data_IF_649910794510
#
_entry.id   IF_649910794510
#
_cell.length_a   1.000
_cell.length_b   1.000
_cell.length_c   1.000
_cell.angle_alpha   90.00
_cell.angle_beta   90.00
_cell.angle_gamma   90.00
#
_symmetry.space_group_name_H-M   'P 1'
#
loop_
_entity.id
_entity.type
_entity.pdbx_description
1 polymer ?
#
# COMPACT_ATOMS: atom_id res chain seq x y z
N UNK A 1 -14.30 -2.46 -2.45
CA UNK A 1 -12.93 -1.64 -2.72
C UNK A 1 -12.88 -0.69 -2.18
N UNK A 2 -11.32 -0.92 -1.17
CA UNK A 2 -10.53 -0.16 -0.17
C UNK A 2 -9.10 0.11 -1.36
N UNK A 3 -9.89 0.95 -1.85
CA UNK A 3 -8.68 1.91 -2.59
C UNK A 3 -7.56 2.39 -1.47
N UNK A 4 -6.27 2.03 -1.66
CA UNK A 4 -5.18 2.83 -1.27
C UNK A 4 -4.96 4.32 -1.25
N UNK A 5 -6.13 4.78 -0.68
CA UNK A 5 -6.14 6.22 -1.21
C UNK A 5 -5.76 6.63 0.63
N UNK A 6 -6.11 5.84 1.27
CA UNK A 6 -5.75 6.23 2.97
C UNK A 6 -4.11 6.29 3.26
N UNK A 7 -3.63 5.85 1.91
CA UNK A 7 -2.14 5.86 2.42
C UNK A 7 -1.37 7.14 1.58
N UNK A 8 -1.82 7.81 0.55
CA UNK A 8 -1.37 9.50 0.43
C UNK A 8 -1.36 10.23 1.20
N UNK A 9 -1.39 10.32 2.30
CA UNK A 9 -1.45 11.75 3.31
C UNK A 9 -2.00 11.15 4.91
N UNK A 10 -0.93 10.70 5.73
CA UNK A 10 -1.07 10.38 6.97
C UNK A 10 -0.67 11.13 8.21
N UNK A 11 -0.89 11.37 8.70
CA UNK A 11 -1.02 12.94 9.67
C UNK A 11 -0.06 12.46 11.05
N UNK A 12 0.15 10.97 11.01
CA UNK A 12 1.50 10.83 11.63
C UNK A 12 2.94 10.72 10.80
N UNK A 13 2.99 11.28 10.38
CA UNK A 13 3.84 11.06 8.99
C UNK A 13 5.00 12.07 9.44
N UNK A 14 6.61 11.55 10.32
CA UNK A 14 7.08 12.88 11.04
C UNK A 14 7.60 13.81 9.86
N UNK A 15 7.59 13.05 8.93
CA UNK A 15 8.18 14.44 7.11
C UNK A 15 7.28 13.69 6.65
N UNK A 16 6.20 14.11 6.24
CA UNK A 16 5.24 14.21 4.88
C UNK A 16 5.29 14.19 3.52
N UNK A 17 6.71 15.30 2.93
CA UNK A 17 6.83 15.01 1.97
C UNK A 17 7.86 13.44 1.59
N UNK A 18 8.71 13.52 2.84
CA UNK A 18 9.88 12.10 2.22
C UNK A 18 9.17 10.68 2.58
N UNK A 19 7.73 10.83 3.14
CA UNK A 19 6.96 9.64 3.82
C UNK A 19 6.16 9.43 1.87
N UNK A 20 5.66 10.52 1.30
CA UNK A 20 5.00 10.32 0.41
C UNK A 20 5.36 9.93 -0.42
N UNK A 21 6.45 10.31 -0.84
CA UNK A 21 7.70 9.63 -2.15
C UNK A 21 8.31 8.16 -1.75
N UNK A 22 8.48 8.03 -0.28
CA UNK A 22 9.35 6.47 -0.12
C UNK A 22 7.53 5.88 -0.56
N UNK A 23 6.49 6.18 -0.16
CA UNK A 23 5.50 5.38 -0.35
C UNK A 23 4.92 4.81 -1.45
N UNK A 24 5.40 5.99 -2.59
CA UNK A 24 4.87 5.86 -3.85
C UNK A 24 5.60 4.93 -4.56
N UNK A 25 7.48 4.97 -4.11
CA UNK A 25 8.11 4.26 -5.30
C UNK A 25 7.62 2.69 -4.25
N UNK A 26 7.51 2.56 -3.38
CA UNK A 26 7.67 0.86 -2.72
C UNK A 26 6.17 0.67 -2.78
N UNK A 27 5.32 0.91 -3.27
CA UNK A 27 3.76 0.93 -4.08
C UNK A 27 4.25 0.41 -5.54
N UNK A 28 4.92 1.20 -6.17
CA UNK A 28 5.39 0.77 -7.31
C UNK A 28 5.99 -0.71 -7.20
N UNK A 29 7.32 -0.75 -6.47
CA UNK A 29 7.97 -1.93 -6.23
C UNK A 29 7.46 -3.02 -5.70
N UNK A 30 6.39 -2.97 -5.18
CA UNK A 30 5.82 -4.09 -4.88
C UNK A 30 4.51 -4.80 -5.87
N UNK A 31 3.68 -3.94 -6.55
CA UNK A 31 3.22 -4.25 -7.43
C UNK A 31 3.83 -4.87 -8.80
N UNK A 32 5.23 -4.56 -9.13
CA UNK A 32 5.84 -5.14 -9.98
C UNK A 32 6.46 -6.40 -9.42
N UNK A 33 6.55 -6.41 -8.30
CA UNK A 33 7.37 -7.80 -7.83
C UNK A 33 6.39 -8.85 -7.41
N UNK A 34 4.95 -8.37 -7.20
CA UNK A 34 4.02 -9.41 -6.90
C UNK A 34 4.55 -10.06 -5.43
N UNK A 35 4.89 -9.60 -4.74
CA UNK A 35 5.51 -9.79 -3.41
C UNK A 35 4.35 -10.04 -2.23
N UNK A 36 4.09 -10.86 -1.52
CA UNK A 36 3.53 -11.20 -0.30
C UNK A 36 3.66 -10.57 0.51
N UNK A 37 3.37 -9.45 1.43
CA UNK A 37 3.86 -8.19 2.17
C UNK A 37 2.69 -8.50 3.82
N UNK A 38 3.11 -7.78 4.71
CA UNK A 38 2.19 -7.15 6.26
C UNK A 38 1.90 -6.03 6.41
N UNK A 39 1.24 -5.61 6.03
CA UNK A 39 0.90 -4.19 6.35
C UNK A 39 0.18 -3.91 7.65
N UNK A 40 1.08 -3.34 8.73
CA UNK A 40 0.53 -2.96 9.95
C UNK A 40 -1.11 -2.24 9.97
N UNK A 41 -1.48 -1.72 9.16
CA UNK A 41 -2.24 -0.72 9.54
C UNK A 41 -3.92 -0.95 8.58
N UNK A 42 -3.73 -2.05 7.66
CA UNK A 42 -4.49 -2.98 7.28
C UNK A 42 -5.31 -3.58 7.53
N UNK A 43 -6.93 -4.03 7.11
CA UNK A 43 -7.83 -4.48 7.39
C UNK A 43 -7.05 -6.12 7.79
N UNK A 44 -7.43 -6.36 8.75
CA UNK A 44 -7.18 -7.55 9.25
C UNK A 44 -7.55 -9.00 8.26
N UNK A 45 -6.75 -9.95 8.10
CA UNK A 45 -5.39 -10.78 8.65
C UNK A 45 -4.27 -9.55 8.46
N UNK A 46 -4.15 -8.63 7.56
CA UNK A 46 -2.61 -7.66 7.39
C UNK A 46 -2.29 -8.06 6.39
N UNK A 47 -2.09 -9.30 5.86
CA UNK A 47 -1.39 -10.21 4.89
C UNK A 47 -2.33 -9.84 3.52
N UNK A 48 -1.34 -9.87 2.13
CA UNK A 48 -1.85 -9.96 1.34
C UNK A 48 -1.11 -9.08 -0.08
N UNK A 49 -1.18 -8.45 -1.06
CA UNK A 49 -0.25 -8.20 -2.20
C UNK A 49 -1.10 -6.68 -2.59
N UNK A 50 0.13 -6.12 -3.61
CA UNK A 50 -0.57 -4.91 -4.11
C UNK A 50 -0.43 -4.78 -5.74
N UNK A 51 -1.53 -4.70 -6.29
CA UNK A 51 -1.83 -4.37 -7.81
C UNK A 51 -1.73 -3.03 -8.53
N UNK A 52 -1.29 -3.34 -9.64
CA UNK A 52 -1.53 -1.67 -10.38
C UNK A 52 -2.79 -2.33 -11.27
N UNK A 53 -3.75 -1.17 -10.87
CA UNK A 53 -4.76 -0.87 -11.66
C UNK A 53 -4.50 0.54 -12.65
N UNK A 54 -3.95 0.56 -13.96
CA UNK A 54 -3.82 1.58 -14.27
C UNK A 54 -2.83 2.36 -13.56
N UNK A 55 -3.11 4.14 -13.59
CA UNK A 55 -2.86 4.37 -12.24
C UNK A 55 -2.60 4.71 -11.20
N UNK A 56 -3.18 3.54 -10.75
CA UNK A 56 -3.79 3.47 -9.18
C UNK A 56 -3.48 2.24 -8.66
N UNK A 57 -2.89 1.83 -7.38
CA UNK A 57 -2.25 0.73 -6.11
C UNK A 57 -3.69 0.45 -5.79
N UNK A 58 -4.39 -1.10 -5.78
CA UNK A 58 -5.14 -1.78 -5.60
C UNK A 58 -4.56 -2.83 -4.03
N UNK A 59 -5.45 -2.79 -2.86
CA UNK A 59 -4.29 -3.74 -1.79
C UNK A 59 -5.60 -4.98 -2.18
N UNK A 60 -4.56 -6.30 -2.55
CA UNK A 60 -5.60 -7.56 -2.39
C UNK A 60 -5.62 -8.23 -0.94
N UNK A 61 -6.65 -8.53 -0.45
CA UNK A 61 -6.28 -9.08 0.88
C UNK A 61 -6.28 -10.52 0.24
N UNK A 62 -5.27 -11.27 1.28
CA UNK A 62 -5.22 -12.25 1.23
C UNK A 62 -6.69 -13.52 1.98
N UNK A 63 -7.18 -13.78 1.66
CA UNK A 63 -8.39 -15.04 1.93
C UNK A 63 -8.33 -15.68 3.20
N UNK A 64 -8.94 -16.14 3.77
CA UNK A 64 -8.93 -17.04 4.88
C UNK A 64 -9.47 -18.27 4.35
#
# INVERSE_FOLDING_TARGET
>A
MSCISACSRCSCDGDAPTAAASRSELLARLADSGERIYAVHFPFPRLGKIERRGEEFVWIPEAL
#
